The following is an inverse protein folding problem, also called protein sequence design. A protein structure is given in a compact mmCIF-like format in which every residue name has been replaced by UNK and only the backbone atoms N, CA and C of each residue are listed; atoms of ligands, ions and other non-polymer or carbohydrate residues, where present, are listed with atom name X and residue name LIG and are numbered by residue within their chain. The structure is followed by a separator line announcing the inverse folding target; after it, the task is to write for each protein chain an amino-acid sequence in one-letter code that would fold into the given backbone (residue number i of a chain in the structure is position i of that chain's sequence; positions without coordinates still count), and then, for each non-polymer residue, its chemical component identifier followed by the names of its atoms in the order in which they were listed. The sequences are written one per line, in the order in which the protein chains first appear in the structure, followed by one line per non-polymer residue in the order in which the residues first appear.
data_IF_944333651139
#
_entry.id   IF_944333651139
#
_cell.length_a   1.000
_cell.length_b   1.000
_cell.length_c   1.000
_cell.angle_alpha   90.00
_cell.angle_beta   90.00
_cell.angle_gamma   90.00
#
_symmetry.space_group_name_H-M   'P 1'
#
loop_
_entity.id
_entity.type
_entity.pdbx_description
1 polymer ?
#
# COMPACT_ATOMS: atom_id res chain seq x y z
N UNK A 1 2.43 8.23 24.84
CA UNK A 1 2.45 8.50 23.74
C UNK A 1 1.94 8.23 22.65
N UNK A 2 2.49 7.25 22.33
CA UNK A 2 2.35 6.45 20.63
C UNK A 2 0.61 6.30 20.77
N UNK A 3 0.10 6.15 21.71
CA UNK A 3 -1.41 5.41 21.87
C UNK A 3 -2.58 6.90 21.98
N UNK A 4 -1.85 7.59 22.46
CA UNK A 4 -3.09 8.52 22.80
C UNK A 4 -2.97 9.15 20.97
N UNK A 5 -1.74 9.08 20.34
CA UNK A 5 -1.51 9.80 18.66
C UNK A 5 -2.62 9.00 17.93
N UNK A 6 -2.26 7.66 18.15
CA UNK A 6 -2.52 6.81 17.27
C UNK A 6 -4.64 6.59 17.71
N UNK A 7 -4.66 7.20 18.61
CA UNK A 7 -6.12 7.43 19.23
C UNK A 7 -6.81 8.77 18.22
N UNK A 8 -5.43 9.35 18.30
CA UNK A 8 -6.15 11.07 17.96
C UNK A 8 -6.40 10.43 16.45
N UNK A 9 -5.43 10.07 15.59
CA UNK A 9 -5.64 9.75 14.27
C UNK A 9 -6.82 9.10 13.86
N UNK A 10 -7.09 7.75 14.45
CA UNK A 10 -8.69 7.53 14.07
C UNK A 10 -9.80 7.76 14.65
N UNK A 11 -9.59 9.10 15.41
CA UNK A 11 -10.98 9.75 15.92
C UNK A 11 -10.95 10.91 15.32
N UNK A 12 -9.86 11.80 14.42
CA UNK A 12 -9.76 12.89 13.78
C UNK A 12 -10.33 12.21 12.23
N UNK A 13 -9.98 11.03 11.70
CA UNK A 13 -10.52 10.89 10.44
C UNK A 13 -11.79 10.90 10.43
N UNK A 14 -12.87 10.79 11.01
CA UNK A 14 -14.26 10.52 11.39
C UNK A 14 -14.81 12.14 11.25
N UNK A 15 -13.90 13.29 11.51
CA UNK A 15 -14.71 14.63 11.71
C UNK A 15 -14.17 15.82 10.39
N UNK A 16 -13.08 14.35 9.24
CA UNK A 16 -12.31 15.21 8.18
C UNK A 16 -13.13 15.09 7.30
N UNK A 17 -13.19 16.84 6.66
CA UNK A 17 -14.49 17.12 5.64
C UNK A 17 -13.34 16.37 4.11
N UNK A 18 -13.45 15.43 4.05
CA UNK A 18 -12.62 14.26 3.18
C UNK A 18 -13.32 13.49 2.19
N UNK A 19 -12.74 12.75 0.99
CA UNK A 19 -13.33 11.42 0.45
C UNK A 19 -12.81 10.80 0.68
N UNK A 20 -12.31 10.59 1.82
CA UNK A 20 -11.39 9.11 2.29
C UNK A 20 -10.36 9.37 2.10
N UNK A 21 -9.39 10.40 2.07
CA UNK A 21 -8.03 10.94 1.82
C UNK A 21 -7.70 12.75 1.62
N UNK A 22 -6.61 12.79 1.74
CA UNK A 22 -6.55 14.37 2.05
C UNK A 22 -5.85 14.81 0.54
N UNK A 23 -6.01 14.40 -0.41
CA UNK A 23 -5.76 14.93 -1.74
C UNK A 23 -6.98 15.70 -2.54
N UNK A 24 -7.48 15.86 -1.47
CA UNK A 24 -9.13 16.59 -2.04
C UNK A 24 -9.79 16.42 -0.90
N UNK A 25 -11.02 17.84 -1.01
CA UNK A 25 -11.84 17.83 0.20
C UNK A 25 -13.26 18.19 -0.12
N UNK A 26 -14.02 18.12 0.43
CA UNK A 26 -15.63 18.28 0.27
C UNK A 26 -15.92 20.02 0.19
N UNK A 27 -16.39 20.28 -0.66
CA UNK A 27 -17.01 21.92 -0.80
C UNK A 27 -17.90 22.30 -0.26
N UNK A 28 -18.10 21.50 1.22
CA UNK A 28 -19.61 21.96 1.67
C UNK A 28 -19.02 22.43 3.16
N UNK A 29 -20.13 23.02 3.49
CA UNK A 29 -19.71 23.76 5.09
C UNK A 29 -19.71 22.72 6.05
N UNK A 30 -18.65 23.06 7.15
CA UNK A 30 -17.66 22.44 7.67
C UNK A 30 -19.14 22.75 9.47
N UNK A 31 -19.61 21.25 9.38
CA UNK A 31 -20.51 21.13 10.57
C UNK A 31 -19.54 21.08 11.65
N UNK A 32 -19.64 22.53 12.67
CA UNK A 32 -18.36 22.34 13.68
C UNK A 32 -18.92 20.99 14.89
N UNK A 33 -18.50 19.90 15.12
CA UNK A 33 -18.67 18.61 15.37
C UNK A 33 -17.91 18.36 16.57
N UNK A 34 -17.85 18.15 17.78
CA UNK A 34 -17.14 18.15 19.16
C UNK A 34 -16.06 16.55 18.93
N UNK A 35 -15.08 16.54 18.72
CA UNK A 35 -13.97 15.19 19.12
C UNK A 35 -13.54 14.84 20.34
N UNK A 36 -14.51 13.71 19.78
CA UNK A 36 -14.36 12.79 21.40
C UNK A 36 -13.36 11.48 21.06
N UNK A 37 -12.76 11.89 21.82
CA UNK A 37 -11.53 10.95 22.21
C UNK A 37 -11.87 9.49 22.53
N UNK A 38 -11.90 8.78 21.69
CA UNK A 38 -12.53 7.13 22.34
C UNK A 38 -11.38 6.27 21.99
N UNK A 39 -10.36 6.03 22.77
CA UNK A 39 -9.22 5.35 23.22
C UNK A 39 -9.15 3.92 22.46
N UNK A 40 -7.84 4.02 21.26
CA UNK A 40 -8.31 2.24 20.59
C UNK A 40 -7.51 1.41 21.89
N UNK A 41 -8.34 0.08 21.57
CA UNK A 41 -8.06 -1.00 22.42
C UNK A 41 -6.34 -1.49 21.85
N UNK A 42 -5.61 -0.70 22.62
CA UNK A 42 -4.15 -1.43 22.47
C UNK A 42 -3.74 -2.31 23.23
N UNK A 43 -3.66 -3.85 22.25
CA UNK A 43 -3.54 -5.03 22.10
C UNK A 43 -1.81 -5.36 22.89
N UNK A 44 -1.28 -5.96 23.89
CA UNK A 44 0.07 -6.36 23.59
C UNK A 44 0.59 -7.81 22.87
N UNK A 45 1.33 -7.34 21.52
CA UNK A 45 1.53 -8.56 20.70
C UNK A 45 2.76 -9.04 21.06
N UNK A 46 2.87 -10.27 21.92
CA UNK A 46 4.81 -10.85 21.99
C UNK A 46 4.69 -11.04 20.95
N UNK A 47 6.02 -10.86 20.35
CA UNK A 47 6.73 -11.70 18.99
C UNK A 47 6.40 -11.16 17.63
N UNK A 48 6.38 -9.92 17.79
CA UNK A 48 5.88 -8.66 16.63
C UNK A 48 7.47 -7.42 16.41
N UNK A 49 7.71 -7.87 15.09
CA UNK A 49 8.64 -6.82 14.82
C UNK A 49 7.52 -6.01 14.18
N UNK A 50 8.00 -4.69 14.51
CA UNK A 50 7.60 -3.10 12.96
C UNK A 50 8.92 -2.83 12.47
N UNK A 51 8.72 -2.93 11.11
CA UNK A 51 9.62 -2.17 10.30
C UNK A 51 9.01 -1.02 9.44
N UNK A 52 9.67 -0.21 9.46
CA UNK A 52 9.43 0.96 8.13
C UNK A 52 10.70 1.33 7.50
N UNK A 53 10.45 0.75 6.76
CA UNK A 53 11.86 0.65 5.65
C UNK A 53 10.93 0.59 4.31
N UNK A 54 12.18 0.62 2.92
CA UNK A 54 11.78 0.05 1.75
C UNK A 54 11.75 -1.57 1.68
N UNK A 55 10.56 -2.15 1.26
CA UNK A 55 10.06 -3.38 1.20
C UNK A 55 11.31 -3.85 0.79
N UNK A 56 11.90 -3.84 -0.42
CA UNK A 56 12.62 -4.20 -1.63
C UNK A 56 14.53 -4.74 -0.61
N UNK A 57 14.62 -3.42 -0.48
CA UNK A 57 16.07 -3.89 0.61
C UNK A 57 15.28 -4.56 1.94
N UNK A 58 14.29 -4.54 2.61
CA UNK A 58 14.13 -5.38 4.00
C UNK A 58 13.97 -6.81 3.38
N UNK A 59 13.33 -7.01 2.12
CA UNK A 59 13.32 -8.62 1.49
C UNK A 59 14.82 -8.97 1.39
N UNK A 60 15.72 -8.39 1.69
CA UNK A 60 17.25 -9.15 1.08
C UNK A 60 17.32 -9.08 2.68
N UNK A 61 17.28 -8.89 4.35
CA UNK A 61 17.77 -8.82 5.37
C UNK A 61 16.96 -10.18 6.03
N UNK A 62 15.24 -10.15 5.92
CA UNK A 62 14.48 -10.98 6.84
C UNK A 62 14.08 -12.32 6.12
N UNK A 63 13.63 -13.30 6.71
CA UNK A 63 13.16 -14.72 6.70
C UNK A 63 11.90 -14.49 7.55
N UNK A 64 11.27 -15.54 6.18
CA UNK A 64 9.54 -15.48 6.55
C UNK A 64 9.48 -17.12 6.65
N UNK A 65 8.68 -17.74 7.08
CA UNK A 65 7.39 -19.01 6.59
C UNK A 65 6.66 -18.82 5.42
N UNK A 66 6.24 -17.13 5.68
CA UNK A 66 5.20 -16.78 4.74
C UNK A 66 5.20 -14.98 4.74
N UNK A 67 5.00 -14.88 3.55
CA UNK A 67 5.16 -13.35 3.15
C UNK A 67 3.88 -13.25 2.52
N UNK A 68 3.43 -12.50 3.29
CA UNK A 68 2.07 -11.50 2.72
C UNK A 68 2.63 -10.43 1.81
N UNK A 69 1.88 -9.80 0.52
CA UNK A 69 2.47 -8.55 -0.08
C UNK A 69 1.22 -8.07 -0.67
N UNK A 70 0.84 -6.49 -0.17
CA UNK A 70 -0.03 -5.97 -0.14
C UNK A 70 0.55 -4.56 -1.07
N UNK A 71 0.59 -4.93 -2.85
CA UNK A 71 1.43 -3.25 -3.15
C UNK A 71 0.46 -2.42 -3.51
N UNK A 72 1.08 -1.07 -3.25
CA UNK A 72 0.03 0.06 -4.40
C UNK A 72 -0.48 -0.03 -5.16
N UNK A 73 -1.40 -0.54 -5.69
CA UNK A 73 -2.23 -0.72 -7.07
C UNK A 73 -1.94 0.20 -8.10
N UNK A 74 -1.92 1.73 -7.87
CA UNK A 74 -1.64 2.47 -8.43
C UNK A 74 -0.60 3.86 -8.46
N UNK A 75 -1.16 5.15 -9.34
CA UNK A 75 0.00 5.91 -9.25
C UNK A 75 -0.60 6.69 -8.12
N UNK A 76 -1.39 6.50 -7.11
CA UNK A 76 -1.75 7.32 -5.94
C UNK A 76 -0.71 7.08 -4.81
N UNK A 77 0.15 7.75 -4.60
CA UNK A 77 0.94 7.72 -3.50
C UNK A 77 0.15 8.19 -2.30
N UNK A 78 0.35 7.34 -0.86
CA UNK A 78 0.28 7.22 0.16
C UNK A 78 0.37 8.19 1.02
N UNK A 79 1.71 8.67 1.16
CA UNK A 79 2.55 10.26 1.39
C UNK A 79 2.01 11.17 0.77
N UNK A 80 1.64 11.24 -0.28
CA UNK A 80 0.30 12.23 -0.97
C UNK A 80 -1.37 12.68 -0.09
N UNK A 81 -1.45 11.35 -0.43
CA UNK A 81 -2.87 11.06 0.45
C UNK A 81 -2.93 11.49 1.23
N UNK A 82 -2.08 10.96 2.60
CA UNK A 82 -2.58 11.09 4.46
C UNK A 82 -0.92 11.81 4.60
N UNK A 83 -1.12 12.83 3.64
CA UNK A 83 -0.04 13.99 4.37
C UNK A 83 -0.23 14.46 6.10
N UNK A 84 -1.46 14.57 5.75
CA UNK A 84 -1.98 15.25 7.06
C UNK A 84 -1.35 14.49 8.50
N UNK A 85 -1.69 13.01 8.42
CA UNK A 85 -1.65 12.30 8.95
C UNK A 85 0.28 12.13 9.92
N UNK A 86 0.74 12.20 8.44
CA UNK A 86 2.32 12.72 8.06
C UNK A 86 2.49 13.66 9.43
N UNK A 87 2.02 14.74 8.77
CA UNK A 87 2.54 16.19 9.42
C UNK A 87 2.05 16.05 11.00
N UNK A 88 0.75 15.51 11.41
CA UNK A 88 0.60 15.25 13.02
C UNK A 88 1.40 14.71 13.70
N UNK A 89 2.02 13.82 12.91
CA UNK A 89 3.22 12.47 13.65
C UNK A 89 3.97 13.24 14.23
N UNK A 90 4.59 14.07 12.66
CA UNK A 90 6.21 14.14 12.76
C UNK A 90 5.85 15.91 13.78
N UNK A 91 4.85 16.42 13.96
CA UNK A 91 4.46 17.92 14.26
C UNK A 91 5.61 18.56 13.50
N UNK A 92 6.20 18.85 12.52
CA UNK A 92 6.70 19.59 11.53
C UNK A 92 6.58 20.42 11.15
N UNK A 93 5.16 20.96 10.83
CA UNK A 93 4.81 22.14 10.29
C UNK A 93 5.17 22.67 8.63
N UNK A 94 4.88 21.46 8.00
CA UNK A 94 5.90 21.81 6.49
C UNK A 94 5.15 22.99 6.31
N UNK A 95 6.10 23.59 5.19
CA UNK A 95 5.64 24.42 4.44
C UNK A 95 4.89 23.85 3.06
N UNK A 96 3.40 24.53 2.44
CA UNK A 96 2.33 23.85 2.18
C UNK A 96 2.54 24.47 0.38
N UNK A 97 1.79 23.50 -0.64
CA UNK A 97 1.86 24.27 -1.76
C UNK A 97 1.11 23.70 -2.82
N UNK A 98 0.12 24.08 -3.75
CA UNK A 98 -0.85 24.16 -4.02
C UNK A 98 -2.00 24.58 -4.13
N UNK A 99 -3.23 24.04 -4.64
CA UNK A 99 -4.37 24.01 -4.03
C UNK A 99 -5.31 23.55 -2.99
N UNK A 100 -4.31 22.24 -2.93
CA UNK A 100 -4.73 21.12 -1.55
C UNK A 100 -3.99 21.39 -0.89
N UNK A 101 -3.53 22.20 -0.66
CA UNK A 101 -2.12 22.71 0.55
C UNK A 101 -1.22 21.16 0.98
N UNK A 102 -0.72 20.97 0.42
CA UNK A 102 0.38 19.67 0.26
C UNK A 102 1.66 19.83 0.58
N UNK A 103 2.47 19.41 2.05
CA UNK A 103 3.67 19.35 1.91
C UNK A 103 4.43 19.28 0.85
N UNK A 104 5.81 19.72 0.29
CA UNK A 104 6.64 19.05 -0.68
C UNK A 104 6.31 16.88 -0.90
N UNK A 105 6.68 16.67 -2.24
CA UNK A 105 6.76 14.81 -2.10
C UNK A 105 7.70 14.64 -1.55
N UNK A 106 7.50 13.45 -0.26
CA UNK A 106 7.94 12.77 0.22
C UNK A 106 7.93 11.36 0.49
N UNK A 107 8.67 10.52 0.42
CA UNK A 107 8.55 9.28 0.53
C UNK A 107 7.85 8.72 -0.65
N UNK A 108 8.23 8.54 -1.48
CA UNK A 108 7.56 8.05 -2.89
C UNK A 108 7.93 6.65 -3.75
N UNK A 109 6.55 6.11 -3.42
CA UNK A 109 6.71 4.74 -3.41
C UNK A 109 6.65 4.35 -5.22
N UNK A 110 7.86 3.68 -5.47
CA UNK A 110 8.38 3.11 -7.00
C UNK A 110 7.11 2.21 -7.45
N UNK A 111 6.30 1.71 -6.77
CA UNK A 111 5.07 0.78 -6.99
C UNK A 111 4.24 1.89 -7.26
N UNK A 112 3.93 2.87 -7.66
CA UNK A 112 3.06 4.12 -7.77
C UNK A 112 3.21 4.55 -9.07
N UNK A 113 4.69 4.03 -10.12
CA UNK A 113 5.13 4.05 -11.02
C UNK A 113 4.98 3.21 -12.12
N UNK A 114 5.93 3.89 -13.03
CA UNK A 114 6.01 3.15 -14.29
C UNK A 114 6.93 1.89 -14.21
N UNK A 115 7.74 1.94 -13.22
CA UNK A 115 8.68 0.73 -12.45
C UNK A 115 7.94 -0.33 -11.31
N UNK A 116 6.88 -0.02 -11.11
CA UNK A 116 6.31 -0.63 -10.31
C UNK A 116 6.47 -2.32 -10.46
N UNK A 117 6.37 -2.79 -11.85
CA UNK A 117 6.59 -4.29 -12.17
C UNK A 117 7.94 -4.74 -12.40
N UNK A 118 9.03 -3.56 -12.27
CA UNK A 118 10.34 -4.45 -12.16
C UNK A 118 10.81 -4.37 -10.78
N UNK A 119 10.31 -3.52 -9.78
CA UNK A 119 10.76 -3.33 -8.50
C UNK A 119 9.88 -4.31 -8.04
N UNK A 120 8.42 -5.14 -8.24
CA UNK A 120 7.84 -5.94 -7.84
C UNK A 120 8.40 -7.34 -7.98
N UNK A 121 9.34 -7.33 -9.47
CA UNK A 121 9.88 -8.57 -9.59
C UNK A 121 11.49 -8.51 -9.00
N UNK A 122 12.02 -7.75 -8.94
CA UNK A 122 13.14 -7.27 -7.83
C UNK A 122 12.85 -8.33 -6.45
N UNK A 123 11.67 -7.19 -6.00
CA UNK A 123 11.37 -7.79 -4.39
C UNK A 123 11.02 -9.61 -4.45
N UNK A 124 10.30 -10.41 -5.39
CA UNK A 124 10.05 -11.43 -5.37
C UNK A 124 11.21 -12.27 -5.46
N UNK A 125 12.07 -11.90 -5.83
CA UNK A 125 13.50 -12.37 -6.55
C UNK A 125 14.34 -12.44 -5.53
N UNK A 126 14.46 -11.44 -4.53
CA UNK A 126 14.97 -11.64 -3.07
C UNK A 126 14.47 -11.98 -1.94
N UNK A 127 13.28 -12.41 -2.12
CA UNK A 127 12.55 -12.90 -0.51
C UNK A 127 13.14 -14.13 -0.36
N UNK A 128 13.00 -14.57 1.28
CA UNK A 128 14.06 -15.86 1.56
C UNK A 128 12.89 -16.65 2.31
N UNK A 129 11.71 -17.30 1.67
CA UNK A 129 10.19 -18.03 2.37
C UNK A 129 10.07 -18.88 1.83
N UNK A 130 9.10 -19.87 2.04
CA UNK A 130 8.29 -20.96 1.56
C UNK A 130 7.42 -20.73 1.01
N UNK A 131 6.51 -19.54 1.36
CA UNK A 131 5.10 -19.32 0.73
C UNK A 131 4.69 -17.64 0.65
N UNK A 132 4.24 -17.21 -0.45
CA UNK A 132 4.37 -15.80 -1.11
C UNK A 132 2.76 -15.68 -1.48
N UNK A 133 2.17 -15.14 -0.39
CA UNK A 133 0.99 -14.51 -1.09
C UNK A 133 0.53 -13.11 -1.26
N UNK A 134 0.19 -12.77 -2.84
CA UNK A 134 0.31 -11.81 -2.81
C UNK A 134 -1.82 -10.98 -3.33
N UNK A 135 -2.51 -10.01 -2.48
CA UNK A 135 -2.97 -9.80 -2.89
C UNK A 135 -3.09 -8.38 -4.11
N UNK A 136 -4.20 -8.30 -4.89
CA UNK A 136 -4.27 -7.64 -6.03
C UNK A 136 -5.31 -7.47 -6.39
N UNK A 137 -6.09 -6.69 -7.60
CA UNK A 137 -7.49 -6.03 -7.50
C UNK A 137 -6.85 -5.96 -9.57
N UNK A 138 -8.53 -5.98 -10.83
CA UNK A 138 -8.35 -5.87 -11.37
C UNK A 138 -8.68 -4.19 -12.20
N UNK A 139 -8.34 -3.28 -11.51
CA UNK A 139 -9.21 -1.92 -11.96
C UNK A 139 -8.06 -1.27 -12.53
N UNK A 140 -7.53 -1.98 -13.99
CA UNK A 140 -7.28 -1.78 -15.42
C UNK A 140 -8.04 -0.62 -15.81
N UNK A 141 -9.46 -1.12 -16.35
CA UNK A 141 -9.83 0.17 -17.09
C UNK A 141 -10.90 1.20 -16.34
N UNK A 142 -9.68 1.59 -15.80
CA UNK A 142 -10.44 3.14 -14.98
C UNK A 142 -10.31 4.38 -15.93
N UNK A 143 -11.45 4.95 -15.82
CA UNK A 143 -11.49 6.30 -16.57
C UNK A 143 -10.69 7.22 -16.17
N UNK A 144 -9.91 7.10 -15.06
CA UNK A 144 -8.83 7.97 -14.65
C UNK A 144 -7.62 6.87 -14.42
N UNK A 145 -6.87 7.49 -15.03
CA UNK A 145 -5.31 7.07 -15.50
C UNK A 145 -4.26 7.30 -14.03
N UNK A 146 -4.81 7.72 -12.86
CA UNK A 146 -4.43 7.83 -11.54
C UNK A 146 -5.03 6.83 -10.70
N UNK A 147 -5.97 5.82 -11.61
CA UNK A 147 -6.60 4.67 -10.82
C UNK A 147 -6.41 3.71 -11.55
N UNK A 148 -5.58 3.35 -12.36
CA UNK A 148 -5.03 2.61 -13.07
C UNK A 148 -4.04 1.50 -12.39
N UNK A 149 -4.13 0.66 -12.27
CA UNK A 149 -3.54 -0.69 -12.01
C UNK A 149 -1.74 -0.24 -12.71
N UNK A 150 -0.82 -0.57 -12.11
CA UNK A 150 0.31 -0.12 -12.64
C UNK A 150 1.27 -1.87 -12.99
N UNK A 151 0.90 -2.66 -12.20
CA UNK A 151 1.11 -4.14 -12.46
C UNK A 151 -0.11 -4.75 -12.96
N UNK A 152 -0.44 -5.46 -14.34
CA UNK A 152 -1.25 -6.41 -14.57
C UNK A 152 -1.14 -7.49 -14.13
N UNK A 153 -2.26 -8.18 -13.94
CA UNK A 153 -2.49 -9.84 -13.17
C UNK A 153 -1.61 -10.77 -13.79
N UNK A 154 -1.63 -10.95 -15.16
CA UNK A 154 -0.70 -11.74 -15.87
C UNK A 154 0.82 -11.69 -15.28
N UNK A 155 1.18 -10.12 -15.71
CA UNK A 155 2.69 -9.48 -14.87
C UNK A 155 2.90 -10.48 -13.59
N UNK A 156 2.11 -10.24 -12.57
CA UNK A 156 2.57 -10.66 -10.82
C UNK A 156 1.96 -12.06 -11.43
N UNK A 157 1.22 -12.68 -11.88
CA UNK A 157 1.45 -14.55 -12.43
C UNK A 157 2.57 -14.96 -12.68
N UNK A 158 3.04 -14.72 -13.76
CA UNK A 158 3.99 -14.71 -14.49
C UNK A 158 5.72 -14.27 -13.57
N UNK A 159 5.18 -13.65 -12.88
CA UNK A 159 6.67 -13.17 -11.99
C UNK A 159 6.65 -14.62 -11.04
N UNK A 160 5.59 -14.72 -10.28
CA UNK A 160 5.50 -15.61 -9.39
C UNK A 160 5.69 -17.19 -9.52
N UNK A 161 5.29 -17.26 -10.66
CA UNK A 161 5.71 -18.53 -11.35
C UNK A 161 6.86 -19.18 -11.75
N UNK A 162 8.12 -17.63 -12.03
CA UNK A 162 9.48 -18.20 -11.89
C UNK A 162 9.83 -18.69 -10.78
N UNK A 163 8.51 -18.83 -9.73
CA UNK A 163 9.71 -18.97 -8.26
C UNK A 163 9.10 -20.14 -7.48
N UNK A 164 7.65 -20.83 -8.31
CA UNK A 164 7.21 -21.34 -7.88
C UNK A 164 5.75 -22.02 -8.25
N UNK A 165 5.36 -22.75 -7.67
CA UNK A 165 3.76 -23.13 -8.25
C UNK A 165 2.85 -22.22 -7.28
N UNK A 166 2.07 -21.29 -7.96
CA UNK A 166 1.21 -20.54 -8.39
C UNK A 166 -0.19 -20.86 -8.67
N UNK A 167 -1.02 -20.98 -7.61
CA UNK A 167 -2.57 -20.56 -7.39
C UNK A 167 -3.31 -19.26 -7.39
N UNK A 168 -3.91 -19.54 -7.84
CA UNK A 168 -4.74 -18.09 -8.14
C UNK A 168 -6.37 -17.94 -7.83
N UNK A 169 -6.41 -16.82 -6.79
CA UNK A 169 -8.08 -17.14 -6.21
C UNK A 169 -8.85 -15.51 -6.17
N UNK A 170 -9.89 -15.84 -6.51
CA UNK A 170 -10.53 -14.66 -7.11
C UNK A 170 -11.94 -14.42 -6.33
N UNK A 171 -11.92 -13.41 -6.23
CA UNK A 171 -13.30 -13.28 -5.08
C UNK A 171 -14.10 -11.78 -5.89
N UNK A 172 -15.38 -11.70 -5.84
CA UNK A 172 -16.08 -10.69 -6.37
C UNK A 172 -15.91 -9.49 -5.58
N UNK A 173 -15.74 -8.51 -5.41
CA UNK A 173 -15.60 -7.20 -3.96
C UNK A 173 -16.78 -6.29 -4.68
N UNK A 174 -17.47 -5.85 -4.02
CA UNK A 174 -17.58 -4.28 -3.93
C UNK A 174 -16.90 -3.36 -4.36
N UNK A 175 -16.77 -2.24 -5.50
CA UNK A 175 -15.80 -1.22 -5.66
C UNK A 175 -16.43 -0.26 -4.73
N UNK A 176 -14.88 0.18 -3.34
CA UNK A 176 -15.36 1.37 -2.80
C UNK A 176 -15.07 2.25 -3.45
N UNK A 177 -16.30 3.56 -3.94
CA UNK A 177 -16.08 4.28 -4.43
C UNK A 177 -16.63 5.38 -3.76
N UNK A 178 -16.84 6.87 -3.82
CA UNK A 178 -16.57 7.84 -3.38
C UNK A 178 -17.51 8.68 -4.79
N UNK A 179 -17.26 8.13 -5.79
CA UNK A 179 -17.76 9.17 -6.89
C UNK A 179 -18.76 8.35 -7.87
N UNK A 180 -19.56 8.84 -9.07
CA UNK A 180 -20.36 8.37 -9.84
C UNK A 180 -19.84 7.14 -11.01
N UNK A 181 -18.68 6.74 -10.89
CA UNK A 181 -18.12 5.69 -11.56
C UNK A 181 -18.77 4.19 -10.78
N UNK A 182 -19.04 3.71 -11.63
CA UNK A 182 -19.59 1.77 -10.92
C UNK A 182 -18.89 1.21 -11.85
N UNK A 183 -17.74 0.04 -10.93
CA UNK A 183 -16.75 -0.63 -11.70
C UNK A 183 -17.92 -1.85 -11.83
N UNK A 184 -18.33 -2.98 -12.59
CA UNK A 184 -19.42 -3.34 -12.30
C UNK A 184 -18.98 -5.12 -12.13
N UNK A 185 -17.52 -5.04 -12.65
CA UNK A 185 -16.85 -6.45 -12.55
C UNK A 185 -15.36 -6.37 -11.47
N UNK A 186 -15.68 -5.40 -10.45
CA UNK A 186 -14.15 -5.24 -9.65
C UNK A 186 -14.33 -6.71 -9.03
N UNK A 187 -12.94 -7.14 -8.99
CA UNK A 187 -12.38 -8.20 -8.38
C UNK A 187 -11.07 -8.23 -7.24
N UNK A 188 -11.07 -8.64 -6.49
CA UNK A 188 -9.65 -8.67 -5.63
C UNK A 188 -9.56 -10.37 -5.84
N UNK A 189 -7.94 -10.35 -6.68
CA UNK A 189 -7.16 -11.67 -6.72
C UNK A 189 -6.07 -12.14 -5.51
N UNK A 190 -6.19 -13.20 -5.18
CA UNK A 190 -5.01 -13.69 -3.95
C UNK A 190 -4.00 -14.91 -4.76
N UNK A 191 -2.88 -14.63 -5.00
CA UNK A 191 -1.83 -15.29 -5.62
C UNK A 191 -0.82 -15.89 -4.99
N UNK A 192 -1.44 -17.10 -4.52
CA UNK A 192 -0.68 -18.20 -3.17
C UNK A 192 0.62 -18.85 -4.47
N UNK A 193 2.01 -18.65 -3.63
CA UNK A 193 2.99 -19.53 -4.48
C UNK A 193 3.99 -20.31 -3.53
N UNK A 194 3.83 -21.37 -3.29
CA UNK A 194 4.81 -22.22 -3.25
C UNK A 194 6.31 -22.61 -3.44
N UNK A 195 6.86 -21.80 -2.97
CA UNK A 195 8.24 -21.41 -3.60
C UNK A 195 8.99 -23.06 -4.16
N UNK A 196 10.06 -23.03 -4.79
CA UNK A 196 10.65 -23.98 -5.15
C UNK A 196 11.78 -24.32 -3.95
N UNK A 197 12.31 -25.27 -3.68
CA UNK A 197 13.42 -25.47 -2.70
C UNK A 197 15.13 -25.33 -3.42
N UNK A 198 15.35 -25.07 -4.61
CA UNK A 198 16.45 -24.97 -4.92
C UNK A 198 16.58 -23.59 -5.55
N UNK A 199 15.69 -22.43 -5.02
CA UNK A 199 15.74 -21.13 -4.73
C UNK A 199 17.04 -20.51 -3.61
N UNK A 200 17.19 -21.53 -2.87
CA UNK A 200 18.44 -21.05 -2.23
C UNK A 200 19.80 -20.45 -2.39
N UNK A 201 20.12 -20.65 -3.62
CA UNK A 201 21.27 -20.73 -4.12
C UNK A 201 21.78 -19.69 -5.22
N UNK A 202 20.67 -19.14 -5.73
CA UNK A 202 20.77 -17.70 -6.97
C UNK A 202 21.28 -16.59 -6.46
N UNK A 203 21.97 -16.21 -6.18
CA UNK A 203 22.38 -14.85 -6.35
C UNK A 203 22.34 -14.40 -7.35
N UNK A 204 21.23 -13.40 -7.50
CA UNK A 204 20.76 -12.39 -9.24
C UNK A 204 21.66 -11.55 -8.70
N UNK A 205 22.34 -11.14 -9.95
CA UNK A 205 23.78 -8.96 -9.97
C UNK A 205 22.58 -8.12 -9.44
N UNK A 206 22.98 -7.46 -8.41
CA UNK A 206 22.32 -6.45 -8.10
C UNK A 206 22.47 -4.82 -9.35
N UNK A 207 20.96 -5.10 -9.69
CA UNK A 207 20.49 -4.01 -10.83
C UNK A 207 20.10 -3.32 -10.18
N UNK A 208 21.01 -2.63 -9.45
CA UNK A 208 20.95 -0.84 -8.57
C UNK A 208 21.63 -0.58 -7.43
N UNK A 209 22.79 0.09 -7.81
CA UNK A 209 23.65 0.88 -7.55
C UNK A 209 23.02 2.25 -7.69
N UNK A 210 22.58 2.69 -6.60
CA UNK A 210 22.30 4.02 -6.22
C UNK A 210 23.17 5.00 -5.07
#
# INVERSE_FOLDING_TARGET
YNILLATLIYNIDKLANTVGHFDAYIKKPINEQKLYMRLIDAKNFNNVEIYRKDANLLARSIKADIVYIDPPYNSRQYSRFYHLYETLIKWDKPQLYGVALKPKPDNMSLYCTTKARDVFEDLIANLQTQYIAVSYNNTYNSKSNSSENKIKLEEIENILKKCGETKVFECTHRFFNTGKTEFKNHKEFLFITKVHEKRKNISFPSLLRW
#
